data_IF_874334901926
#
_entry.id   IF_874334901926
#
_cell.length_a   1.000
_cell.length_b   1.000
_cell.length_c   1.000
_cell.angle_alpha   90.00
_cell.angle_beta   90.00
_cell.angle_gamma   90.00
#
_symmetry.space_group_name_H-M   'P 1'
#
loop_
_entity.id
_entity.type
_entity.pdbx_description
1 polymer ?
#
# COMPACT_ATOMS: atom_id res chain seq x y z
N UNK A 1 74.42 -11.11 3.48
CA UNK A 1 74.40 -12.62 2.82
C UNK A 1 73.03 -12.73 2.04
N UNK A 2 72.85 -12.86 1.13
CA UNK A 2 72.12 -13.13 -0.33
C UNK A 2 71.80 -14.72 -0.32
N UNK A 3 70.55 -15.04 -0.07
CA UNK A 3 69.46 -16.62 -0.94
C UNK A 3 68.46 -16.89 -0.26
N UNK A 4 67.22 -16.24 -1.19
CA UNK A 4 66.89 -16.84 -2.30
C UNK A 4 66.85 -17.79 -2.86
N UNK A 5 65.74 -18.79 -3.08
CA UNK A 5 65.60 -19.46 -3.95
C UNK A 5 63.80 -20.08 -3.57
N UNK A 6 63.63 -19.39 -4.87
CA UNK A 6 61.82 -20.05 -5.56
C UNK A 6 62.20 -21.27 -6.16
N UNK A 7 60.94 -21.67 -7.35
CA UNK A 7 59.88 -22.02 -6.97
C UNK A 7 60.28 -23.66 -8.02
N UNK A 8 59.31 -24.81 -7.69
CA UNK A 8 58.89 -25.91 -8.71
C UNK A 8 57.37 -25.64 -9.59
N UNK A 9 57.61 -25.19 -10.81
CA UNK A 9 56.25 -25.00 -11.43
C UNK A 9 56.02 -26.82 -12.37
N UNK A 10 54.96 -26.85 -12.85
CA UNK A 10 54.67 -27.56 -14.21
C UNK A 10 53.20 -27.19 -14.55
N UNK A 11 53.44 -26.49 -15.52
CA UNK A 11 52.41 -26.25 -16.54
C UNK A 11 51.47 -26.56 -17.16
N UNK A 12 49.83 -25.96 -17.13
CA UNK A 12 49.19 -25.87 -17.94
C UNK A 12 48.56 -27.41 -19.13
N UNK A 13 47.16 -27.43 -18.99
CA UNK A 13 46.73 -27.51 -20.26
C UNK A 13 45.42 -27.23 -20.30
N UNK A 14 44.80 -26.57 -20.97
CA UNK A 14 43.47 -25.81 -21.39
C UNK A 14 42.73 -26.81 -22.04
N UNK A 15 41.30 -26.95 -21.37
CA UNK A 15 40.14 -27.45 -22.35
C UNK A 15 38.70 -26.76 -21.40
N UNK A 16 38.42 -26.18 -22.69
CA UNK A 16 36.82 -24.98 -22.03
C UNK A 16 35.76 -26.59 -22.03
N UNK A 17 35.02 -26.60 -20.74
CA UNK A 17 33.46 -27.65 -21.25
C UNK A 17 32.53 -26.17 -20.77
N UNK A 18 31.67 -26.23 -21.13
CA UNK A 18 30.55 -25.23 -21.35
C UNK A 18 29.87 -25.42 -20.02
N UNK A 19 28.88 -24.25 -19.59
CA UNK A 19 27.88 -24.38 -19.08
C UNK A 19 27.14 -25.51 -19.12
N UNK A 20 25.98 -26.08 -17.83
CA UNK A 20 25.17 -26.61 -17.74
C UNK A 20 24.73 -25.87 -16.83
N UNK A 21 23.44 -25.03 -17.47
CA UNK A 21 22.56 -24.41 -17.27
C UNK A 21 21.89 -25.35 -16.44
N UNK A 22 21.63 -25.61 -15.24
CA UNK A 22 20.43 -26.57 -14.42
C UNK A 22 18.82 -25.55 -14.29
N UNK A 23 18.29 -25.90 -15.26
CA UNK A 23 17.27 -25.42 -15.26
C UNK A 23 16.28 -25.77 -14.14
N UNK A 24 15.90 -24.29 -13.37
CA UNK A 24 15.05 -24.92 -12.38
C UNK A 24 13.32 -24.68 -12.74
N UNK A 25 12.98 -26.31 -12.93
CA UNK A 25 11.60 -26.30 -12.96
C UNK A 25 10.48 -26.05 -11.38
N UNK A 26 9.60 -25.02 -12.01
CA UNK A 26 9.02 -24.79 -10.88
C UNK A 26 7.99 -25.78 -10.50
N UNK A 27 7.72 -26.60 -9.52
CA UNK A 27 6.97 -27.57 -9.42
C UNK A 27 5.32 -27.01 -9.61
N UNK A 28 4.60 -28.16 -10.48
CA UNK A 28 3.28 -27.64 -10.72
C UNK A 28 2.20 -28.14 -9.13
N UNK A 29 1.66 -26.58 -9.22
CA UNK A 29 0.82 -26.69 -7.73
C UNK A 29 -0.43 -27.73 -8.07
N UNK A 30 -0.51 -29.26 -7.18
CA UNK A 30 -0.99 -30.26 -6.81
C UNK A 30 -2.98 -29.34 -6.75
N UNK A 31 -3.63 -30.09 -7.68
CA UNK A 31 -5.06 -29.26 -7.49
C UNK A 31 -6.17 -30.02 -6.17
N UNK A 32 -6.45 -29.10 -4.89
CA UNK A 32 -7.11 -29.53 -4.08
C UNK A 32 -8.71 -28.99 -4.49
N UNK A 33 -9.17 -29.80 -4.92
CA UNK A 33 -10.62 -29.41 -5.48
C UNK A 33 -10.92 -28.47 -3.89
N UNK A 34 -11.14 -27.23 -4.03
CA UNK A 34 -12.44 -26.60 -2.28
C UNK A 34 -13.33 -27.03 -2.74
N UNK A 35 -14.14 -27.44 -1.39
CA UNK A 35 -15.29 -27.43 -1.19
C UNK A 35 -16.19 -26.57 -1.62
N UNK A 36 -17.86 -27.58 -1.87
CA UNK A 36 -18.93 -26.43 -2.66
C UNK A 36 -19.52 -25.54 -1.91
N UNK A 37 -19.33 -24.48 -1.88
CA UNK A 37 -20.23 -23.64 -1.12
C UNK A 37 -21.53 -23.22 -1.18
N UNK A 38 -22.31 -23.61 0.18
CA UNK A 38 -23.39 -23.96 0.44
C UNK A 38 -24.96 -22.97 0.30
N UNK A 39 -25.87 -23.18 -0.20
CA UNK A 39 -26.81 -22.29 -0.99
C UNK A 39 -27.37 -21.34 0.29
N UNK A 40 -27.58 -20.48 -0.07
CA UNK A 40 -28.10 -18.99 0.50
C UNK A 40 -29.47 -19.97 2.03
N UNK A 41 -29.99 -20.81 1.29
CA UNK A 41 -30.93 -21.11 2.01
C UNK A 41 -30.63 -21.59 3.54
N UNK A 42 -28.90 -21.90 2.91
CA UNK A 42 -28.30 -22.60 4.06
C UNK A 42 -28.32 -21.89 5.71
N UNK A 43 -27.69 -20.55 5.55
CA UNK A 43 -26.84 -19.71 6.40
C UNK A 43 -28.00 -19.01 7.28
N UNK A 44 -29.46 -18.96 6.22
CA UNK A 44 -30.79 -18.37 7.61
C UNK A 44 -31.32 -18.89 8.73
N UNK A 45 -30.48 -19.47 8.80
CA UNK A 45 -31.43 -20.83 10.34
C UNK A 45 -30.62 -20.56 11.34
N UNK A 46 -30.52 -19.15 12.27
CA UNK A 46 -30.18 -19.08 13.14
C UNK A 46 -29.84 -17.29 13.74
N UNK A 47 -30.43 -17.36 14.67
CA UNK A 47 -30.35 -15.75 15.07
C UNK A 47 -31.07 -14.22 14.40
N UNK A 48 -32.82 -14.47 14.16
CA UNK A 48 -33.49 -13.18 14.30
C UNK A 48 -33.87 -13.50 16.00
N UNK A 49 -33.11 -12.09 16.22
CA UNK A 49 -33.62 -11.59 17.42
C UNK A 49 -33.46 -10.03 17.44
N UNK A 50 -34.74 -9.78 16.82
CA UNK A 50 -34.96 -8.18 16.64
C UNK A 50 -35.57 -7.19 17.20
N UNK A 51 -34.55 -6.45 18.24
CA UNK A 51 -35.05 -5.06 18.77
C UNK A 51 -34.63 -4.14 18.31
N UNK A 52 -35.69 -3.27 17.65
CA UNK A 52 -35.64 -1.86 17.03
C UNK A 52 -34.76 -1.07 17.54
N UNK A 53 -35.19 -0.89 19.33
CA UNK A 53 -34.62 0.17 19.50
C UNK A 53 -33.57 0.66 20.58
N UNK A 54 -32.27 -0.16 20.28
CA UNK A 54 -31.02 0.69 20.66
C UNK A 54 -30.23 0.14 19.07
N UNK A 55 -29.44 1.45 18.73
CA UNK A 55 -28.64 1.88 18.64
C UNK A 55 -28.49 3.25 17.44
N UNK A 56 -28.52 4.22 18.46
CA UNK A 56 -28.56 6.04 17.75
C UNK A 56 -27.04 5.93 17.73
N UNK A 57 -26.10 5.47 17.12
CA UNK A 57 -24.45 6.43 17.11
C UNK A 57 -24.64 7.41 15.63
N UNK A 58 -24.44 8.37 16.21
CA UNK A 58 -23.73 9.68 15.17
C UNK A 58 -22.80 9.11 13.91
N UNK A 59 -24.00 9.44 12.67
CA UNK A 59 -23.33 8.91 11.68
C UNK A 59 -21.47 9.69 11.40
N UNK A 60 -20.48 9.32 11.18
CA UNK A 60 -19.24 9.45 10.37
C UNK A 60 -19.28 8.54 9.91
N UNK A 61 -19.47 8.29 8.09
CA UNK A 61 -18.91 7.70 7.20
C UNK A 61 -18.11 8.26 6.77
N UNK A 62 -16.73 8.40 6.77
CA UNK A 62 -15.97 8.90 6.08
C UNK A 62 -15.73 7.36 5.20
N UNK A 63 -16.14 7.48 3.84
CA UNK A 63 -15.59 6.39 3.23
C UNK A 63 -14.23 5.92 3.19
N UNK A 64 -14.03 5.20 3.75
CA UNK A 64 -12.36 4.32 3.97
C UNK A 64 -12.40 3.65 2.67
N UNK A 65 -11.61 4.36 1.23
CA UNK A 65 -11.58 3.37 -0.10
C UNK A 65 -10.16 2.51 0.52
N UNK A 66 -10.23 1.35 0.75
CA UNK A 66 -8.80 -0.12 0.58
C UNK A 66 -8.26 0.26 -0.87
N UNK A 67 -7.59 0.46 -1.27
CA UNK A 67 -6.79 0.19 -2.12
C UNK A 67 -5.84 -0.47 -1.65
N UNK A 68 -5.35 -1.56 -1.58
CA UNK A 68 -4.36 -2.78 -1.38
C UNK A 68 -4.29 -3.57 -2.77
N UNK A 69 -3.11 -3.26 -3.42
CA UNK A 69 -2.65 -3.36 -5.03
C UNK A 69 -2.40 -5.16 -4.83
N UNK A 70 -2.73 -6.02 -3.81
CA UNK A 70 -2.71 -7.88 -4.02
C UNK A 70 -3.97 -8.43 -4.98
N UNK A 71 -4.11 -8.15 -6.15
CA UNK A 71 -5.16 -9.20 -7.28
C UNK A 71 -4.46 -9.29 -8.44
N UNK A 72 -3.90 -10.22 -8.67
CA UNK A 72 -3.56 -11.02 -9.86
C UNK A 72 -4.77 -11.40 -10.87
N UNK A 73 -5.22 -10.62 -11.83
CA UNK A 73 -6.22 -10.57 -12.97
C UNK A 73 -6.13 -11.32 -14.20
N UNK A 74 -6.09 -12.27 -14.16
CA UNK A 74 -5.94 -12.61 -15.19
C UNK A 74 -7.11 -12.73 -16.18
N UNK A 75 -7.21 -11.96 -17.25
CA UNK A 75 -7.87 -10.90 -18.00
C UNK A 75 -8.40 -11.88 -19.72
N UNK A 76 -9.70 -11.99 -19.73
CA UNK A 76 -9.87 -11.76 -20.99
C UNK A 76 -11.19 -11.87 -20.85
N UNK A 77 -12.05 -10.23 -21.19
CA UNK A 77 -12.74 -10.43 -22.43
C UNK A 77 -12.81 -8.53 -22.54
N UNK A 78 -13.24 -7.78 -23.81
CA UNK A 78 -13.27 -6.97 -24.42
C UNK A 78 -14.93 -6.71 -24.91
N UNK A 79 -15.14 -5.37 -24.38
CA UNK A 79 -16.21 -4.20 -24.99
C UNK A 79 -17.36 -4.16 -23.58
N UNK A 80 -17.35 -2.78 -23.79
CA UNK A 80 -18.68 -2.03 -23.97
C UNK A 80 -18.01 -0.36 -23.84
N UNK A 81 -18.67 0.46 -24.77
CA UNK A 81 -18.64 2.12 -24.76
C UNK A 81 -20.03 2.42 -24.31
N UNK A 82 -20.16 3.34 -23.32
CA UNK A 82 -21.43 4.06 -23.86
C UNK A 82 -20.50 5.46 -22.96
N UNK A 83 -21.07 6.74 -23.04
CA UNK A 83 -20.44 7.71 -21.93
C UNK A 83 -21.65 7.60 -21.14
N UNK A 84 -21.33 8.15 -19.70
CA UNK A 84 -21.70 9.26 -18.87
C UNK A 84 -21.02 9.53 -17.83
N UNK A 85 -20.93 10.77 -17.88
CA UNK A 85 -20.26 11.80 -16.81
C UNK A 85 -20.36 11.82 -15.71
N UNK A 86 -19.93 10.80 -14.59
CA UNK A 86 -20.34 10.91 -13.55
C UNK A 86 -19.30 11.79 -12.07
N UNK A 87 -20.54 12.25 -12.00
CA UNK A 87 -20.31 13.34 -10.61
C UNK A 87 -20.59 12.95 -9.58
N UNK A 88 -19.14 12.73 -9.03
CA UNK A 88 -18.71 12.48 -7.45
C UNK A 88 -18.78 13.88 -6.69
N UNK A 89 -19.81 13.93 -6.45
CA UNK A 89 -20.47 15.36 -5.39
C UNK A 89 -21.66 15.13 -4.51
N UNK A 90 -21.47 15.79 -3.62
CA UNK A 90 -22.78 15.77 -2.41
C UNK A 90 -23.94 16.16 -2.80
N UNK A 91 -24.36 15.02 -3.95
CA UNK A 91 -26.11 15.44 -3.82
C UNK A 91 -26.94 14.11 -3.54
N UNK A 92 -27.64 14.21 -1.72
CA UNK A 92 -28.70 13.38 -1.11
C UNK A 92 -29.63 12.95 -2.07
N UNK A 93 -29.49 12.13 -2.60
CA UNK A 93 -30.46 10.94 -3.72
C UNK A 93 -30.25 9.64 -3.08
N UNK A 94 -30.96 8.75 -2.34
CA UNK A 94 -30.85 7.51 -2.25
C UNK A 94 -30.91 6.78 -3.31
N UNK A 95 -29.78 6.85 -4.10
CA UNK A 95 -29.33 5.97 -5.45
C UNK A 95 -28.77 4.71 -4.46
N UNK A 96 -29.63 3.69 -5.10
CA UNK A 96 -28.79 2.27 -4.42
C UNK A 96 -27.49 1.99 -4.79
N UNK A 97 -26.58 1.85 -4.57
CA UNK A 97 -25.61 1.44 -5.14
C UNK A 97 -25.31 0.50 -6.29
N UNK A 98 -24.53 0.84 -7.32
CA UNK A 98 -25.21 -0.38 -8.73
C UNK A 98 -23.95 -1.25 -8.77
N UNK A 99 -23.23 -1.27 -7.77
CA UNK A 99 -22.21 -2.15 -8.10
C UNK A 99 -21.54 -2.63 -9.30
N UNK A 100 -21.01 -1.24 -10.38
CA UNK A 100 -20.91 -1.16 -11.67
C UNK A 100 -19.62 -0.39 -11.71
N UNK A 101 -18.51 -1.17 -12.34
CA UNK A 101 -17.38 -0.72 -12.54
C UNK A 101 -17.61 0.74 -13.53
N UNK A 102 -16.51 1.47 -13.39
CA UNK A 102 -17.13 3.22 -14.55
C UNK A 102 -15.45 2.87 -14.50
N UNK A 103 -15.08 3.87 -16.08
CA UNK A 103 -13.86 4.20 -16.41
C UNK A 103 -13.91 5.51 -16.46
N UNK A 104 -13.60 6.60 -15.57
CA UNK A 104 -13.97 8.09 -15.91
C UNK A 104 -13.14 8.70 -16.65
N UNK A 105 -13.15 9.55 -17.25
CA UNK A 105 -12.20 10.66 -18.18
C UNK A 105 -11.31 11.19 -17.19
N UNK A 106 -10.14 10.23 -16.89
CA UNK A 106 -9.20 11.54 -16.08
C UNK A 106 -8.58 13.08 -16.94
N UNK A 107 -8.16 13.84 -16.22
CA UNK A 107 -7.19 15.23 -16.91
C UNK A 107 -6.07 15.27 -16.07
N UNK A 108 -5.14 16.50 -16.39
CA UNK A 108 -3.58 16.75 -16.22
C UNK A 108 -2.86 15.94 -16.04
N UNK A 109 -1.65 15.85 -15.25
CA UNK A 109 -0.88 14.96 -15.25
C UNK A 109 -1.15 13.71 -15.05
N UNK A 110 -1.09 12.42 -15.40
CA UNK A 110 -1.18 11.04 -14.78
C UNK A 110 0.12 10.99 -14.12
N UNK A 111 0.34 10.11 -12.86
CA UNK A 111 1.10 8.93 -12.81
C UNK A 111 1.69 7.99 -13.75
N UNK A 112 2.74 7.60 -13.79
CA UNK A 112 3.15 6.48 -14.38
C UNK A 112 2.44 5.01 -14.22
N UNK A 113 2.55 4.29 -15.07
CA UNK A 113 1.78 2.72 -14.88
C UNK A 113 2.73 2.22 -13.48
N UNK A 114 1.77 1.91 -12.94
CA UNK A 114 2.80 1.49 -11.07
C UNK A 114 1.87 0.47 -10.44
N UNK A 115 2.69 -0.46 -9.90
CA UNK A 115 2.14 -1.66 -8.73
C UNK A 115 2.66 -1.26 -7.37
N UNK A 116 2.08 -1.88 -6.32
CA UNK A 116 2.65 -1.67 -5.09
C UNK A 116 2.86 0.05 -4.06
N UNK A 117 2.15 0.78 -4.91
CA UNK A 117 1.43 1.94 -4.40
C UNK A 117 0.90 1.93 -3.37
N UNK A 118 0.58 2.87 -2.18
CA UNK A 118 -0.22 3.16 -1.49
C UNK A 118 -0.83 4.44 -1.76
N UNK A 119 -2.24 4.57 -1.68
CA UNK A 119 -3.29 5.60 -1.71
C UNK A 119 -4.26 6.41 -0.50
N UNK A 120 -4.27 7.17 -0.46
CA UNK A 120 -5.46 7.25 0.66
C UNK A 120 -6.14 8.66 0.19
N UNK A 121 -7.24 9.23 0.76
CA UNK A 121 -8.49 10.38 0.51
C UNK A 121 -8.11 10.81 1.63
N UNK A 122 -8.18 12.19 1.58
CA UNK A 122 -8.37 13.61 2.46
C UNK A 122 -9.09 14.58 1.91
N UNK A 123 -10.69 14.66 2.38
CA UNK A 123 -11.48 15.42 1.95
C UNK A 123 -11.78 14.77 0.71
N UNK A 124 -11.96 15.82 -0.23
CA UNK A 124 -12.15 15.23 -2.01
C UNK A 124 -10.58 15.19 -2.89
N UNK A 125 -9.64 15.03 -2.65
CA UNK A 125 -8.47 14.81 -2.93
C UNK A 125 -7.64 13.98 -2.54
N UNK A 126 -7.56 12.28 -3.60
CA UNK A 126 -7.01 11.12 -3.22
C UNK A 126 -5.46 11.23 -3.77
N UNK A 127 -4.52 11.09 -2.38
CA UNK A 127 -2.91 11.18 -2.85
C UNK A 127 -2.64 9.90 -2.99
N UNK A 128 -1.71 9.78 -3.41
CA UNK A 128 -1.17 8.32 -3.90
C UNK A 128 1.10 8.34 -3.93
N UNK A 129 1.31 7.63 -3.65
CA UNK A 129 2.56 8.24 -3.22
C UNK A 129 3.83 6.56 -3.89
N UNK A 130 4.82 6.82 -3.94
CA UNK A 130 5.57 5.60 -4.37
C UNK A 130 4.54 4.96 -5.26
N UNK A 131 5.58 3.75 -4.95
CA UNK A 131 5.30 2.16 -5.88
C UNK A 131 6.26 1.50 -6.60
N UNK A 132 6.36 1.22 -7.64
CA UNK A 132 7.30 0.80 -8.71
C UNK A 132 6.89 1.12 -10.02
N UNK A 133 7.38 1.23 -10.58
CA UNK A 133 6.86 1.69 -12.37
C UNK A 133 7.39 0.35 -13.50
N UNK A 134 7.83 -0.69 -12.63
CA UNK A 134 8.66 -2.28 -13.12
C UNK A 134 9.69 -1.94 -13.23
N UNK A 135 10.22 -0.85 -12.80
CA UNK A 135 12.07 -0.94 -13.20
C UNK A 135 12.49 -0.18 -12.13
N UNK A 136 12.28 0.66 -11.09
CA UNK A 136 12.78 1.23 -9.70
C UNK A 136 11.59 1.56 -9.00
N UNK A 137 11.80 1.51 -7.62
CA UNK A 137 10.80 2.14 -6.87
C UNK A 137 11.07 3.28 -7.07
N UNK A 138 9.56 4.59 -6.41
CA UNK A 138 9.21 5.96 -7.01
C UNK A 138 9.16 6.48 -4.92
N UNK A 139 9.26 7.46 -5.56
CA UNK A 139 9.04 8.32 -3.93
C UNK A 139 8.10 9.96 -4.68
N UNK A 140 7.62 10.03 -6.01
CA UNK A 140 6.29 10.64 -6.45
C UNK A 140 5.69 10.93 -5.59
N UNK A 141 4.45 12.10 -5.88
CA UNK A 141 3.23 12.45 -5.18
C UNK A 141 2.22 12.94 -5.78
N UNK A 142 1.74 12.18 -6.52
CA UNK A 142 0.35 12.57 -7.08
C UNK A 142 -0.73 12.95 -6.45
N UNK A 143 -1.92 13.92 -6.85
CA UNK A 143 -3.12 13.65 -6.15
C UNK A 143 -4.23 14.11 -7.21
N UNK A 144 -5.25 13.61 -7.02
CA UNK A 144 -6.16 13.25 -7.68
C UNK A 144 -7.58 14.08 -6.82
N UNK A 145 -7.73 15.48 -7.61
CA UNK A 145 -8.64 16.05 -7.14
C UNK A 145 -10.41 15.54 -7.70
N UNK A 146 -10.92 14.41 -6.71
CA UNK A 146 -12.20 13.66 -6.94
C UNK A 146 -13.41 14.32 -7.52
N UNK A 147 -13.68 15.93 -7.29
CA UNK A 147 -14.83 16.69 -7.94
C UNK A 147 -14.24 16.78 -8.81
N UNK A 148 -13.29 17.17 -9.44
CA UNK A 148 -12.88 17.80 -10.64
C UNK A 148 -12.47 16.75 -11.78
N UNK A 149 -11.56 15.61 -11.10
CA UNK A 149 -11.16 14.26 -12.07
C UNK A 149 -10.07 14.49 -12.62
N UNK A 150 -8.94 15.59 -11.74
CA UNK A 150 -7.93 16.28 -12.70
C UNK A 150 -6.94 15.71 -11.62
N UNK A 151 -5.65 14.95 -12.11
CA UNK A 151 -4.52 14.63 -11.71
C UNK A 151 -3.02 15.77 -11.93
N UNK A 152 -2.70 15.61 -10.63
CA UNK A 152 -1.39 16.65 -10.40
C UNK A 152 -0.33 15.56 -9.89
N UNK A 153 0.79 16.14 -10.37
CA UNK A 153 2.39 16.01 -10.03
C UNK A 153 2.38 17.00 -9.04
N UNK A 154 2.73 16.57 -7.50
CA UNK A 154 2.71 16.90 -6.39
C UNK A 154 4.45 17.78 -6.00
N UNK A 155 4.59 19.01 -6.30
CA UNK A 155 6.09 19.46 -5.37
C UNK A 155 6.40 19.79 -3.87
N UNK A 156 6.85 18.23 -3.67
CA UNK A 156 6.74 18.44 -2.25
C UNK A 156 8.06 19.24 -1.26
N UNK A 157 8.03 19.62 -0.17
CA UNK A 157 9.38 20.60 0.95
C UNK A 157 9.31 19.34 1.87
N UNK A 158 10.34 19.80 2.59
CA UNK A 158 10.71 19.43 4.21
C UNK A 158 11.85 18.15 3.65
N UNK A 159 11.56 17.03 4.29
CA UNK A 159 12.35 15.92 4.57
C UNK A 159 12.34 15.33 3.21
N UNK A 160 13.80 14.88 2.61
CA UNK A 160 12.91 13.68 1.12
C UNK A 160 13.40 12.24 1.93
N UNK A 161 11.78 11.73 1.08
CA UNK A 161 11.81 10.24 1.54
C UNK A 161 12.34 9.64 0.45
N UNK A 162 12.93 8.21 0.77
CA UNK A 162 13.59 7.48 -0.10
C UNK A 162 12.23 6.78 -1.31
N UNK A 163 12.62 6.77 -2.45
CA UNK A 163 12.27 5.37 -3.10
C UNK A 163 11.85 4.64 -2.67
N UNK A 164 10.10 4.01 -2.78
CA UNK A 164 10.00 2.80 -1.91
C UNK A 164 8.22 2.24 -2.34
N UNK A 165 8.37 0.67 -2.24
CA UNK A 165 6.78 0.33 -3.01
C UNK A 165 6.76 -0.43 -1.62
N UNK A 166 5.63 -1.44 -1.58
CA UNK A 166 4.99 -2.50 -0.48
C UNK A 166 4.83 -1.30 1.00
N UNK A 167 4.84 -0.21 1.05
CA UNK A 167 4.59 0.40 1.99
C UNK A 167 3.14 0.86 2.31
N UNK A 168 2.65 1.65 3.43
CA UNK A 168 1.05 1.65 3.69
C UNK A 168 1.01 3.46 3.16
N UNK A 169 -0.21 3.89 3.26
CA UNK A 169 -0.47 5.26 3.43
C UNK A 169 -1.34 5.29 4.42
N UNK A 170 -1.67 6.23 5.23
CA UNK A 170 -3.07 6.29 5.88
C UNK A 170 -3.42 8.19 6.21
N UNK A 171 -3.84 8.60 6.99
CA UNK A 171 -4.80 10.25 7.05
C UNK A 171 -4.68 10.11 8.67
N UNK A 172 -4.42 11.60 8.90
CA UNK A 172 -4.99 11.55 10.06
C UNK A 172 -5.00 13.49 10.45
N UNK A 173 -6.43 14.24 10.52
CA UNK A 173 -6.53 15.60 10.17
C UNK A 173 -6.39 15.55 8.65
N UNK A 174 -5.88 16.45 8.84
CA UNK A 174 -5.46 17.37 7.54
C UNK A 174 -3.89 16.91 6.98
N UNK A 175 -3.86 15.64 7.77
CA UNK A 175 -2.21 14.80 7.15
C UNK A 175 -2.07 13.65 6.29
N UNK A 176 -1.42 13.24 5.32
CA UNK A 176 -1.18 12.48 4.33
C UNK A 176 0.28 11.93 5.31
N UNK A 177 -0.12 9.91 5.84
CA UNK A 177 0.87 9.22 6.59
C UNK A 177 1.56 8.33 6.00
N UNK A 178 2.86 8.08 5.72
CA UNK A 178 3.53 7.22 4.55
C UNK A 178 4.45 6.29 5.91
N UNK A 179 4.20 4.80 5.65
CA UNK A 179 4.91 4.09 6.90
C UNK A 179 5.35 3.18 5.83
N UNK A 180 6.76 2.72 6.72
CA UNK A 180 7.39 1.59 5.80
C UNK A 180 7.80 1.02 4.64
N UNK A 181 7.50 -0.34 4.00
CA UNK A 181 8.05 -0.38 2.75
C UNK A 181 9.11 -1.22 2.49
N UNK A 182 9.74 -1.21 1.13
CA UNK A 182 11.11 -1.85 1.10
C UNK A 182 11.73 -0.74 -0.14
N UNK A 183 13.20 -0.51 -0.04
CA UNK A 183 13.73 0.40 -0.91
C UNK A 183 14.74 -0.28 -2.16
N UNK A 184 15.07 0.53 -2.73
CA UNK A 184 15.70 -0.30 -4.22
C UNK A 184 16.62 -0.89 -3.78
N UNK A 185 17.14 -1.11 -2.71
CA UNK A 185 18.34 -1.75 -2.39
C UNK A 185 17.86 -3.24 -1.48
N UNK A 186 16.55 -3.35 -1.40
CA UNK A 186 15.62 -4.67 -1.42
C UNK A 186 15.79 -4.68 0.44
N UNK A 187 16.10 -3.88 1.07
CA UNK A 187 16.19 -3.37 2.43
C UNK A 187 14.36 -2.90 3.01
N UNK A 188 13.89 -3.21 3.90
CA UNK A 188 12.29 -2.98 4.23
C UNK A 188 12.67 -1.95 5.51
N UNK A 189 12.04 -1.47 5.52
CA UNK A 189 11.60 0.06 6.23
C UNK A 189 10.77 0.16 7.70
N UNK A 190 10.64 1.01 8.40
CA UNK A 190 9.63 1.19 9.44
C UNK A 190 9.51 2.32 10.20
N UNK A 191 9.78 3.23 8.95
CA UNK A 191 9.90 5.02 9.32
C UNK A 191 8.69 4.97 8.85
N UNK A 192 8.24 6.33 9.78
CA UNK A 192 7.18 7.12 9.23
C UNK A 192 7.26 8.54 9.16
N UNK A 193 6.75 9.18 8.04
CA UNK A 193 6.49 10.22 7.26
C UNK A 193 5.13 10.99 7.87
N UNK A 194 5.17 11.81 7.53
CA UNK A 194 3.62 12.47 7.71
C UNK A 194 4.08 13.94 7.12
N UNK A 195 3.25 13.85 5.51
CA UNK A 195 3.10 15.03 4.68
C UNK A 195 1.66 16.33 5.65
N UNK A 196 2.16 17.32 5.50
CA UNK A 196 0.95 18.48 5.96
C UNK A 196 0.48 18.90 4.99
N UNK A 197 -0.76 18.50 4.47
CA UNK A 197 -1.28 19.00 2.88
C UNK A 197 -2.00 20.07 2.74
N UNK A 198 -1.76 20.82 3.80
CA UNK A 198 -2.07 22.44 3.28
C UNK A 198 -0.58 23.32 2.58
N UNK A 199 0.68 22.59 3.67
CA UNK A 199 1.67 23.42 3.02
C UNK A 199 3.10 22.32 2.25
N UNK A 200 2.56 21.45 2.15
CA UNK A 200 3.13 20.06 1.25
C UNK A 200 5.01 19.96 1.77
N UNK A 201 4.40 19.81 2.85
CA UNK A 201 5.89 19.81 3.46
C UNK A 201 6.04 18.41 3.97
N UNK A 202 7.14 17.42 4.05
CA UNK A 202 7.17 16.37 4.75
C UNK A 202 8.19 16.22 6.10
N UNK A 203 8.05 15.45 7.37
CA UNK A 203 8.39 15.87 8.38
C UNK A 203 8.56 13.88 8.43
N UNK A 204 9.91 13.57 9.07
CA UNK A 204 10.04 12.26 9.71
C UNK A 204 9.36 12.36 11.39
N UNK A 205 8.66 11.46 11.79
CA UNK A 205 8.12 11.02 13.24
C UNK A 205 8.92 10.40 13.76
N UNK A 206 9.76 11.08 14.77
CA UNK A 206 10.87 9.84 15.41
C UNK A 206 9.54 9.41 16.67
N UNK A 207 9.03 7.93 16.53
CA UNK A 207 8.99 6.89 17.03
C UNK A 207 9.12 6.61 18.79
N UNK A 208 8.69 6.48 19.69
CA UNK A 208 9.26 5.68 21.27
C UNK A 208 8.10 4.76 21.61
N UNK A 209 8.80 3.77 22.19
CA UNK A 209 8.45 2.81 22.68
C UNK A 209 8.35 1.18 21.96
N UNK A 210 7.48 0.33 22.14
CA UNK A 210 7.64 -0.55 21.85
C UNK A 210 7.92 -0.24 20.19
N UNK A 211 9.22 -1.33 19.94
CA UNK A 211 9.78 -1.46 18.44
C UNK A 211 8.95 -1.90 17.46
N UNK A 212 8.77 -0.87 16.68
CA UNK A 212 8.25 -1.85 15.56
C UNK A 212 9.37 -2.14 14.44
N UNK A 213 9.02 -3.56 14.00
CA UNK A 213 10.23 -4.31 13.00
C UNK A 213 9.75 -4.05 11.51
N UNK A 214 11.40 -4.06 10.85
CA UNK A 214 11.36 -3.05 9.35
C UNK A 214 10.25 -4.11 8.80
N UNK A 215 9.34 -4.03 7.67
CA UNK A 215 8.32 -4.25 7.27
C UNK A 215 7.88 -3.54 5.59
N UNK A 216 7.25 -4.64 5.00
CA UNK A 216 6.20 -4.09 3.61
C UNK A 216 5.34 -5.32 3.73
N UNK A 217 4.19 -4.60 3.06
CA UNK A 217 2.67 -5.61 2.33
C UNK A 217 2.18 -5.64 3.67
N UNK A 218 2.52 -4.84 4.84
CA UNK A 218 1.38 -4.56 6.55
C UNK A 218 0.15 -4.13 5.29
N UNK A 219 -0.43 -3.58 6.54
CA UNK A 219 -1.76 -2.42 6.76
C UNK A 219 -1.59 -1.57 7.63
N UNK A 220 -2.10 -0.89 7.16
CA UNK A 220 -2.30 0.75 8.02
C UNK A 220 -3.72 1.20 7.93
N UNK A 221 -4.58 1.44 9.35
CA UNK A 221 -5.68 1.98 9.36
C UNK A 221 -5.33 2.89 10.69
N UNK A 222 -6.24 4.43 10.53
CA UNK A 222 -6.52 5.75 11.44
C UNK A 222 -7.34 5.16 11.76
N UNK A 223 -7.55 5.04 13.18
CA UNK A 223 -8.94 5.00 13.93
C UNK A 223 -8.23 5.63 15.10
N UNK A 224 -9.35 7.00 14.87
CA UNK A 224 -9.10 7.99 16.16
C UNK A 224 -8.08 8.99 15.86
N UNK A 225 -6.97 8.50 17.36
CA UNK A 225 -6.06 9.45 17.21
C UNK A 225 -4.89 8.46 16.77
N UNK A 226 -5.40 7.37 16.38
CA UNK A 226 -4.29 5.88 16.44
C UNK A 226 -4.35 5.46 15.12
N UNK A 227 -2.76 5.64 14.49
CA UNK A 227 -2.61 4.83 13.63
C UNK A 227 -2.46 2.98 13.82
N UNK A 228 -3.02 2.08 13.56
CA UNK A 228 -3.39 1.00 13.70
C UNK A 228 -2.39 0.10 12.83
N UNK A 229 -1.34 -0.41 13.03
CA UNK A 229 -0.54 -1.02 11.93
C UNK A 229 -0.91 -2.96 11.99
N UNK A 230 -1.01 -3.91 11.01
CA UNK A 230 -1.27 -5.43 11.56
C UNK A 230 -0.52 -5.75 10.28
N UNK A 231 0.24 -6.77 10.89
CA UNK A 231 0.90 -7.85 9.82
C UNK A 231 2.14 -7.35 8.95
N UNK A 232 2.04 -7.80 7.70
CA UNK A 232 3.04 -7.66 6.72
C UNK A 232 4.26 -8.45 6.88
N UNK A 233 5.38 -8.02 5.94
CA UNK A 233 6.44 -9.28 6.10
C UNK A 233 8.10 -8.65 6.24
N UNK A 234 9.21 -9.51 6.92
CA UNK A 234 10.27 -8.95 6.70
C UNK A 234 11.61 -9.80 6.29
N UNK A 235 12.74 -9.46 6.41
CA UNK A 235 13.67 -10.63 5.73
C UNK A 235 12.91 -12.27 6.11
N UNK A 236 14.14 -13.45 5.43
CA UNK A 236 13.70 -14.57 5.79
C UNK A 236 12.48 -14.98 6.04
N UNK A 237 11.58 -14.51 5.07
CA UNK A 237 10.17 -14.91 4.89
C UNK A 237 9.29 -15.25 6.18
N UNK A 238 9.78 -13.66 7.05
CA UNK A 238 8.57 -13.56 8.49
C UNK A 238 7.87 -12.97 8.12
N UNK A 239 6.39 -13.91 8.47
CA UNK A 239 5.18 -13.26 8.13
C UNK A 239 5.24 -12.31 9.54
N UNK A 240 4.25 -11.72 9.48
CA UNK A 240 3.98 -10.95 10.88
C UNK A 240 2.15 -10.85 11.18
N UNK A 241 1.92 -11.37 12.44
CA UNK A 241 0.58 -11.53 12.86
C UNK A 241 0.15 -10.53 14.50
N UNK A 242 1.07 -9.49 14.50
CA UNK A 242 1.48 -8.69 15.59
C UNK A 242 0.23 -7.23 15.00
N UNK A 243 -0.30 -7.03 16.32
CA UNK A 243 -0.53 -5.45 15.77
C UNK A 243 0.24 -4.65 17.09
N UNK A 244 0.13 -3.46 16.47
CA UNK A 244 0.87 -2.14 16.85
C UNK A 244 0.23 -0.89 16.58
N UNK A 245 0.19 -0.38 17.50
CA UNK A 245 -0.74 1.52 17.46
C UNK A 245 0.10 2.82 17.76
N UNK A 246 0.45 3.63 16.60
CA UNK A 246 1.26 5.24 17.26
C UNK A 246 0.23 5.61 17.54
N UNK A 247 0.56 6.44 18.13
CA UNK A 247 -0.76 7.79 18.75
C UNK A 247 -0.21 9.28 17.43
N UNK A 248 -1.04 9.50 17.36
CA UNK A 248 -0.73 10.46 15.75
C UNK A 248 -0.76 12.12 16.34
N UNK A 249 -1.35 12.27 17.40
CA UNK A 249 -1.04 13.59 18.05
C UNK A 249 0.51 14.11 18.10
N UNK A 250 0.33 15.43 17.88
CA UNK A 250 1.38 16.17 18.31
C UNK A 250 1.89 16.27 19.67
N UNK A 251 2.55 16.76 20.43
CA UNK A 251 3.37 17.29 21.75
C UNK A 251 2.12 17.92 22.21
N UNK A 252 1.49 19.37 20.98
CA UNK A 252 0.31 20.19 21.64
C UNK A 252 -0.77 19.31 21.57
N UNK A 253 -1.24 19.03 20.82
CA UNK A 253 -2.73 17.91 21.06
C UNK A 253 -2.76 17.15 22.00
N UNK A 254 -1.32 16.44 22.36
CA UNK A 254 -1.06 15.64 23.72
C UNK A 254 -1.39 16.07 24.86
N UNK A 255 -0.32 17.47 25.06
CA UNK A 255 -0.68 18.34 26.64
C UNK A 255 -2.36 18.87 26.46
N UNK A 256 -2.94 19.06 25.45
CA UNK A 256 -4.15 19.95 24.98
C UNK A 256 -5.60 18.68 25.57
N UNK A 257 -4.86 17.52 25.21
CA UNK A 257 -6.07 16.48 25.70
C UNK A 257 -7.12 16.57 24.95
N UNK A 258 -7.05 16.66 23.20
CA UNK A 258 -7.47 17.18 21.75
C UNK A 258 -6.99 15.65 21.28
#
# INVERSE_FOLDING_TARGET
MTKIFRPIAATVASSLVRDQKTSYQKPQPTFVPYPTPLTPEGVLGTALDNDPKRLKVPAYYNEVVFVSPFAKVHSTDRRALLGNVMRIGSERRRGYGTYTWSKPVMKGTHPSPRDSHSSTAVGSKLYVFGGTDGTSPLNDLFVLDTDTFVWKKISTTGVSLIPRDGHTCSFYKNCFIVMGGEDSGNAYLNDVYILDTETMAWQEVKTTGAELMLRAGHTTISHGKYLVVFGGFSYDHKLFNDVHTLDLRDSVDAERGI
#
